data_IF_348655354528
#
_entry.id   IF_348655354528
#
_cell.length_a   1.000
_cell.length_b   1.000
_cell.length_c   1.000
_cell.angle_alpha   90.00
_cell.angle_beta   90.00
_cell.angle_gamma   90.00
#
_symmetry.space_group_name_H-M   'P 1'
#
loop_
_entity.id
_entity.type
_entity.pdbx_description
1 polymer ?
#
# COMPACT_ATOMS: atom_id res chain seq x y z
N UNK A 1 -12.16 48.22 45.32
CA UNK A 1 -13.52 48.31 44.90
C UNK A 1 -13.27 47.13 44.01
N UNK A 2 -13.96 45.89 43.78
CA UNK A 2 -15.38 45.29 44.28
C UNK A 2 -16.12 45.37 43.40
N UNK A 3 -16.31 44.32 42.41
CA UNK A 3 -17.58 43.95 42.51
C UNK A 3 -17.72 42.63 41.54
N UNK A 4 -17.93 41.41 42.00
CA UNK A 4 -18.07 40.30 41.58
C UNK A 4 -19.67 40.38 41.26
N UNK A 5 -19.84 39.01 39.97
CA UNK A 5 -21.06 38.68 39.83
C UNK A 5 -20.67 37.07 39.23
N UNK A 6 -21.49 36.45 39.59
CA UNK A 6 -21.44 35.13 39.83
C UNK A 6 -22.40 34.88 38.85
N UNK A 7 -23.13 33.85 38.00
CA UNK A 7 -24.30 33.27 37.41
C UNK A 7 -23.89 31.88 36.69
N UNK A 8 -24.20 30.62 37.39
CA UNK A 8 -25.16 30.33 37.46
C UNK A 8 -25.07 28.89 36.40
N UNK A 9 -24.67 27.78 36.86
CA UNK A 9 -24.81 26.31 36.55
C UNK A 9 -26.43 25.89 35.75
N UNK A 10 -26.24 25.11 34.48
CA UNK A 10 -27.19 24.37 33.96
C UNK A 10 -27.27 23.12 33.62
N UNK A 11 -27.23 22.04 34.74
CA UNK A 11 -27.28 20.71 35.06
C UNK A 11 -28.27 20.25 34.12
N UNK A 12 -27.76 19.36 33.24
CA UNK A 12 -28.29 17.86 32.76
C UNK A 12 -28.28 16.96 33.01
N UNK A 13 -29.60 16.23 33.92
CA UNK A 13 -29.03 14.76 34.20
C UNK A 13 -28.75 13.86 33.80
N UNK A 14 -27.82 12.86 34.61
CA UNK A 14 -27.94 11.24 33.84
C UNK A 14 -29.08 10.64 34.69
N UNK A 15 -29.50 9.86 34.21
CA UNK A 15 -30.15 8.87 34.83
C UNK A 15 -29.49 7.72 35.29
N UNK A 16 -29.54 7.28 36.26
CA UNK A 16 -29.05 6.10 37.02
C UNK A 16 -29.78 4.92 36.88
N UNK A 17 -29.21 3.47 36.71
CA UNK A 17 -29.79 2.27 37.43
C UNK A 17 -30.92 1.46 36.88
N UNK A 18 -30.33 0.26 36.52
CA UNK A 18 -30.86 -0.72 37.12
C UNK A 18 -29.96 -2.26 37.75
N UNK A 19 -29.73 -2.13 38.50
CA UNK A 19 -28.98 -3.57 39.67
C UNK A 19 -29.46 -4.80 39.41
N UNK A 20 -28.64 -6.18 39.34
CA UNK A 20 -28.32 -7.18 39.57
C UNK A 20 -29.92 -8.20 39.69
N UNK A 21 -29.14 -9.21 38.74
CA UNK A 21 -30.15 -10.52 39.71
C UNK A 21 -28.82 -11.37 39.07
N UNK A 22 -28.74 -12.35 40.56
CA UNK A 22 -27.59 -13.68 40.28
C UNK A 22 -28.82 -15.06 39.99
N UNK A 23 -27.76 -15.65 39.13
CA UNK A 23 -28.43 -17.05 38.76
C UNK A 23 -27.32 -18.03 39.25
N UNK A 24 -27.90 -18.26 40.23
CA UNK A 24 -27.63 -19.59 40.91
C UNK A 24 -26.95 -20.71 39.90
N UNK A 25 -26.50 -22.11 40.44
CA UNK A 25 -25.77 -23.11 40.34
C UNK A 25 -26.65 -23.74 40.00
N UNK A 26 -26.24 -24.87 38.94
CA UNK A 26 -27.42 -26.03 38.73
C UNK A 26 -26.33 -27.00 38.00
N UNK A 27 -27.27 -28.06 38.43
CA UNK A 27 -25.80 -29.44 38.82
C UNK A 27 -26.23 -30.24 37.66
N UNK A 28 -24.96 -30.90 36.96
CA UNK A 28 -24.87 -32.12 36.15
C UNK A 28 -26.09 -32.84 36.13
N UNK A 29 -26.26 -33.39 35.21
CA UNK A 29 -26.75 -34.64 34.47
C UNK A 29 -27.92 -34.89 33.34
N UNK A 30 -27.42 -35.46 32.46
CA UNK A 30 -28.22 -36.47 31.70
C UNK A 30 -28.84 -35.55 30.14
N UNK A 31 -28.55 -36.69 29.10
CA UNK A 31 -29.20 -36.87 28.25
C UNK A 31 -28.86 -36.18 26.68
N UNK A 32 -28.35 -36.48 25.74
CA UNK A 32 -27.72 -36.15 24.50
C UNK A 32 -29.46 -37.00 23.86
N UNK A 33 -29.93 -36.64 23.27
CA UNK A 33 -30.61 -36.64 21.86
C UNK A 33 -32.16 -35.79 21.81
N UNK A 34 -32.21 -35.16 20.62
CA UNK A 34 -33.57 -34.66 19.72
C UNK A 34 -33.17 -32.98 19.78
N UNK A 35 -32.71 -32.43 18.95
CA UNK A 35 -33.23 -31.56 18.60
C UNK A 35 -32.77 -30.57 17.05
N UNK A 36 -32.70 -32.19 16.06
CA UNK A 36 -32.65 -31.61 14.45
C UNK A 36 -33.71 -31.54 13.84
N UNK A 37 -33.89 -30.64 13.76
CA UNK A 37 -35.71 -30.49 13.09
C UNK A 37 -35.39 -29.26 11.99
N UNK A 38 -35.52 -28.67 11.17
CA UNK A 38 -36.28 -27.79 9.90
C UNK A 38 -35.88 -25.92 10.72
N UNK A 39 -34.75 -24.95 10.02
CA UNK A 39 -34.98 -23.78 9.14
C UNK A 39 -34.80 -24.06 8.15
N UNK A 40 -35.69 -23.88 7.31
CA UNK A 40 -35.66 -23.48 5.64
C UNK A 40 -35.09 -22.52 5.44
N UNK A 41 -34.55 -22.17 4.46
CA UNK A 41 -33.72 -21.23 3.85
C UNK A 41 -34.69 -20.32 3.77
N UNK A 42 -34.68 -19.17 3.94
CA UNK A 42 -35.89 -18.02 3.91
C UNK A 42 -35.26 -17.48 2.49
N UNK A 43 -36.31 -16.57 1.48
CA UNK A 43 -35.52 -16.35 0.05
C UNK A 43 -35.29 -14.68 0.02
N UNK A 44 -34.25 -14.89 -0.59
CA UNK A 44 -32.97 -14.37 -0.97
C UNK A 44 -33.78 -12.54 -1.77
N UNK A 45 -35.03 -11.96 -1.41
CA UNK A 45 -35.57 -10.89 -1.90
C UNK A 45 -35.53 -9.83 -1.47
N UNK A 46 -34.24 -9.40 -0.49
CA UNK A 46 -34.48 -7.99 -0.20
C UNK A 46 -33.22 -7.59 0.05
N UNK A 47 -32.82 -7.19 -0.79
CA UNK A 47 -30.75 -6.55 -0.82
C UNK A 47 -30.56 -6.09 -1.95
N UNK A 48 -31.20 -5.59 -2.83
CA UNK A 48 -31.29 -4.76 -4.39
C UNK A 48 -32.22 -3.07 -3.94
N UNK A 49 -32.05 -2.73 -3.04
CA UNK A 49 -32.25 -0.74 -3.35
C UNK A 49 -30.81 -0.24 -2.62
N UNK A 50 -29.88 -0.13 -3.00
CA UNK A 50 -28.81 0.73 -2.34
C UNK A 50 -27.41 0.55 -3.71
N UNK A 51 -27.84 0.34 -4.62
CA UNK A 51 -26.22 1.21 -5.32
C UNK A 51 -26.81 0.80 -6.96
N UNK A 52 -26.55 1.86 -7.24
CA UNK A 52 -26.56 2.40 -8.72
C UNK A 52 -26.34 1.48 -10.15
N UNK A 53 -26.36 1.64 -11.18
CA UNK A 53 -26.45 0.45 -12.16
C UNK A 53 -24.70 0.73 -12.97
N UNK A 54 -23.61 0.23 -12.32
CA UNK A 54 -22.31 -0.08 -12.97
C UNK A 54 -21.85 -1.26 -12.73
N UNK A 55 -22.12 -2.18 -12.33
CA UNK A 55 -21.23 -3.60 -12.06
C UNK A 55 -22.07 -5.00 -12.48
N UNK A 56 -22.35 -4.89 -13.50
CA UNK A 56 -23.13 -6.38 -14.33
C UNK A 56 -22.44 -6.71 -15.51
N UNK A 57 -21.40 -7.46 -15.40
CA UNK A 57 -20.78 -8.08 -16.51
C UNK A 57 -19.47 -8.90 -16.43
N UNK A 58 -19.93 -9.58 -15.42
CA UNK A 58 -18.73 -10.73 -15.16
C UNK A 58 -19.67 -11.97 -14.56
N UNK A 59 -20.41 -12.98 -15.00
CA UNK A 59 -20.98 -13.60 -14.49
C UNK A 59 -22.13 -14.58 -15.66
N UNK A 60 -21.45 -14.91 -16.54
CA UNK A 60 -22.21 -15.68 -17.77
C UNK A 60 -20.94 -16.22 -18.80
N UNK A 61 -20.39 -17.41 -18.19
CA UNK A 61 -19.55 -18.19 -18.95
C UNK A 61 -18.68 -19.29 -18.08
N UNK A 62 -19.30 -19.93 -17.50
CA UNK A 62 -19.36 -21.27 -17.07
C UNK A 62 -20.62 -22.39 -17.27
N UNK A 63 -20.48 -22.83 -18.77
CA UNK A 63 -21.61 -23.61 -18.83
C UNK A 63 -20.84 -25.16 -18.93
N UNK A 64 -21.55 -25.99 -17.87
CA UNK A 64 -20.94 -26.99 -17.33
C UNK A 64 -22.31 -27.89 -18.12
N UNK A 65 -21.58 -28.68 -19.18
CA UNK A 65 -22.16 -29.43 -20.33
C UNK A 65 -22.50 -30.72 -19.71
N UNK A 66 -23.21 -31.85 -19.16
CA UNK A 66 -22.91 -33.02 -18.95
C UNK A 66 -23.81 -33.53 -19.69
N UNK A 67 -23.18 -34.83 -20.53
CA UNK A 67 -23.95 -35.16 -21.40
C UNK A 67 -23.30 -36.25 -22.10
N UNK A 68 -22.73 -37.89 -21.33
CA UNK A 68 -22.38 -38.70 -21.84
C UNK A 68 -23.34 -39.44 -23.45
N UNK A 69 -23.12 -39.79 -24.70
CA UNK A 69 -23.07 -40.57 -25.62
C UNK A 69 -21.74 -41.24 -26.14
N UNK A 70 -21.88 -42.50 -26.31
CA UNK A 70 -20.80 -43.16 -27.03
C UNK A 70 -21.82 -43.34 -28.71
N UNK A 71 -21.16 -43.28 -29.70
CA UNK A 71 -21.25 -44.66 -30.63
C UNK A 71 -19.88 -44.13 -31.99
N UNK A 72 -19.69 -45.21 -32.13
CA UNK A 72 -18.25 -45.96 -33.27
C UNK A 72 -18.91 -45.16 -34.83
N UNK A 73 -17.52 -45.23 -35.35
CA UNK A 73 -16.99 -45.59 -36.82
C UNK A 73 -17.21 -44.74 -37.79
N UNK A 74 -15.97 -44.40 -38.52
CA UNK A 74 -16.12 -44.16 -39.93
C UNK A 74 -14.77 -42.97 -40.28
N UNK A 75 -13.70 -44.06 -41.10
CA UNK A 75 -12.77 -43.08 -41.72
C UNK A 75 -13.12 -42.91 -42.55
N UNK A 76 -12.80 -41.76 -43.37
CA UNK A 76 -11.73 -41.12 -44.35
C UNK A 76 -11.80 -39.48 -44.81
N UNK A 77 -10.81 -39.07 -45.64
CA UNK A 77 -10.33 -37.82 -46.21
C UNK A 77 -10.32 -36.78 -45.94
N UNK A 78 -9.04 -36.16 -46.01
CA UNK A 78 -8.13 -35.47 -45.66
C UNK A 78 -8.58 -33.94 -46.65
N UNK A 79 -8.94 -32.83 -46.57
CA UNK A 79 -9.17 -31.64 -47.40
C UNK A 79 -8.53 -30.87 -47.19
N UNK A 80 -7.73 -29.52 -47.01
CA UNK A 80 -7.07 -28.83 -46.76
C UNK A 80 -8.02 -27.67 -46.74
N UNK A 81 -8.70 -26.73 -45.62
CA UNK A 81 -9.56 -25.35 -45.79
C UNK A 81 -9.03 -24.17 -45.27
N UNK A 82 -8.33 -23.51 -46.01
CA UNK A 82 -7.73 -22.55 -45.46
C UNK A 82 -8.88 -21.68 -44.52
N UNK A 83 -7.73 -21.01 -43.86
CA UNK A 83 -8.02 -19.17 -42.71
C UNK A 83 -9.57 -19.43 -42.39
N UNK A 84 -9.61 -19.36 -40.94
CA UNK A 84 -10.36 -18.07 -40.14
C UNK A 84 -9.35 -17.03 -39.19
N UNK A 85 -10.24 -15.88 -39.34
CA UNK A 85 -9.68 -14.49 -38.56
C UNK A 85 -9.02 -14.92 -36.86
N UNK A 86 -8.37 -14.78 -36.71
CA UNK A 86 -7.78 -15.54 -35.13
C UNK A 86 -7.98 -13.46 -34.29
N UNK A 87 -8.96 -13.40 -34.32
CA UNK A 87 -9.18 -11.90 -33.16
C UNK A 87 -8.51 -12.23 -31.99
N UNK A 88 -8.09 -12.82 -31.40
CA UNK A 88 -7.47 -12.88 -30.18
C UNK A 88 -6.55 -11.10 -29.89
N UNK A 89 -7.17 -10.78 -29.41
CA UNK A 89 -6.56 -9.34 -28.88
C UNK A 89 -5.75 -9.84 -27.63
N UNK A 90 -4.51 -10.25 -27.77
CA UNK A 90 -3.01 -9.98 -27.08
C UNK A 90 -2.94 -8.54 -26.38
N UNK A 91 -3.58 -9.24 -25.22
CA UNK A 91 -3.03 -8.53 -23.90
C UNK A 91 -1.77 -8.68 -23.86
N UNK A 92 -0.81 -7.76 -24.59
CA UNK A 92 0.48 -7.26 -24.13
C UNK A 92 0.77 -7.14 -22.19
N UNK A 93 0.82 -9.00 -22.00
CA UNK A 93 1.85 -8.56 -20.52
C UNK A 93 3.11 -7.64 -21.09
N UNK A 94 3.39 -6.57 -20.61
CA UNK A 94 4.52 -5.16 -20.47
C UNK A 94 5.68 -6.07 -20.28
N UNK A 95 6.74 -6.68 -21.61
CA UNK A 95 7.75 -7.42 -20.56
C UNK A 95 9.00 -5.88 -19.98
N UNK A 96 9.23 -6.14 -18.82
CA UNK A 96 10.07 -5.37 -18.77
C UNK A 96 11.53 -5.92 -19.56
N UNK A 97 12.26 -5.25 -20.27
CA UNK A 97 13.07 -5.68 -20.93
C UNK A 97 14.16 -4.47 -20.67
N UNK A 98 14.97 -4.66 -20.28
CA UNK A 98 16.24 -3.64 -20.30
C UNK A 98 16.72 -3.18 -21.58
N UNK A 99 16.05 -2.58 -22.31
CA UNK A 99 16.54 -1.85 -23.56
C UNK A 99 17.75 -1.06 -23.21
N UNK A 100 18.99 -1.40 -23.89
CA UNK A 100 19.68 -0.06 -24.59
C UNK A 100 18.67 0.30 -25.93
N UNK A 101 18.06 1.36 -25.61
CA UNK A 101 17.91 2.50 -26.63
C UNK A 101 19.05 3.64 -26.48
N UNK A 102 19.38 3.70 -27.46
CA UNK A 102 20.12 4.93 -27.92
C UNK A 102 19.03 5.79 -28.66
N UNK A 103 19.23 6.82 -28.05
CA UNK A 103 17.95 8.33 -28.53
C UNK A 103 18.07 8.86 -27.17
N UNK A 104 18.00 9.78 -27.00
CA UNK A 104 17.96 11.26 -26.34
C UNK A 104 19.36 11.00 -24.80
N UNK A 105 19.94 11.85 -24.25
CA UNK A 105 20.61 11.64 -23.24
C UNK A 105 19.44 11.76 -21.76
N UNK A 106 19.63 10.39 -21.14
CA UNK A 106 18.60 10.26 -19.91
C UNK A 106 19.34 11.27 -19.29
N UNK A 107 18.62 12.13 -18.25
CA UNK A 107 18.80 12.97 -17.22
C UNK A 107 19.65 11.87 -16.39
N UNK A 108 20.89 12.06 -16.18
CA UNK A 108 21.75 11.24 -15.47
C UNK A 108 21.27 11.37 -13.90
N UNK A 109 20.34 11.84 -13.64
CA UNK A 109 19.75 12.71 -12.24
C UNK A 109 18.39 12.73 -12.26
N UNK A 110 17.64 12.91 -11.40
CA UNK A 110 16.10 13.56 -10.71
C UNK A 110 16.32 13.77 -9.45
N UNK A 111 15.20 14.75 -9.36
CA UNK A 111 15.04 15.05 -7.84
C UNK A 111 13.56 14.27 -7.20
N UNK A 112 13.94 13.91 -5.91
CA UNK A 112 13.23 12.63 -5.04
C UNK A 112 12.64 14.31 -4.16
N UNK A 113 11.51 14.09 -3.85
CA UNK A 113 10.84 14.63 -2.54
C UNK A 113 9.97 13.58 -2.14
N UNK A 114 10.16 13.55 -0.86
CA UNK A 114 9.41 12.60 0.35
C UNK A 114 8.43 13.57 1.47
N UNK A 115 7.09 13.47 1.27
CA UNK A 115 6.09 14.19 2.06
C UNK A 115 5.90 13.58 2.92
N UNK A 116 6.24 13.47 4.10
CA UNK A 116 5.68 13.21 5.43
C UNK A 116 4.81 14.34 6.48
N UNK A 117 4.14 13.65 6.96
CA UNK A 117 3.92 14.10 8.32
C UNK A 117 4.59 15.34 9.40
N UNK A 118 5.73 15.22 9.17
CA UNK A 118 6.37 16.56 10.17
C UNK A 118 7.68 16.87 9.67
N UNK A 119 7.80 16.67 8.40
CA UNK A 119 8.54 17.51 7.30
C UNK A 119 8.64 16.63 5.69
N UNK A 120 8.76 17.85 5.01
CA UNK A 120 9.22 17.85 3.79
C UNK A 120 10.40 17.01 3.21
N UNK A 121 10.80 16.22 2.46
CA UNK A 121 12.17 15.96 2.82
C UNK A 121 12.71 15.77 0.75
N UNK A 122 13.76 16.56 0.48
CA UNK A 122 14.55 16.14 -1.40
C UNK A 122 15.78 15.97 -1.16
N UNK A 123 16.19 15.63 -2.38
CA UNK A 123 17.38 15.52 -2.99
C UNK A 123 17.68 15.45 -4.52
N UNK A 124 18.58 15.75 -5.00
CA UNK A 124 19.13 14.93 -6.24
C UNK A 124 19.91 13.96 -6.45
N UNK A 125 18.83 13.00 -7.38
CA UNK A 125 20.06 11.59 -6.81
C UNK A 125 20.33 11.33 -8.08
N UNK A 126 21.76 10.47 -7.97
CA UNK A 126 22.10 9.82 -9.06
C UNK A 126 21.45 8.45 -9.77
N UNK A 127 20.93 8.31 -10.71
CA UNK A 127 20.28 7.51 -11.29
C UNK A 127 20.68 6.24 -11.53
N UNK A 128 22.29 6.46 -11.92
CA UNK A 128 23.12 5.15 -12.15
C UNK A 128 23.03 4.02 -10.35
N UNK A 129 23.22 5.12 -9.64
CA UNK A 129 23.51 4.46 -8.08
C UNK A 129 23.00 4.84 -6.87
N UNK A 130 21.80 5.72 -7.31
CA UNK A 130 20.52 5.67 -5.97
C UNK A 130 21.40 6.81 -5.07
N UNK A 131 22.14 7.10 -5.25
CA UNK A 131 23.27 8.01 -4.37
C UNK A 131 22.51 9.59 -4.41
N UNK A 132 22.71 9.92 -3.52
CA UNK A 132 22.38 11.59 -3.53
C UNK A 132 23.18 12.31 -4.06
N UNK A 133 23.29 13.71 -4.98
CA UNK A 133 24.10 14.46 -5.07
C UNK A 133 24.03 15.60 -4.61
N UNK A 134 24.56 15.73 -3.40
CA UNK A 134 24.76 16.62 -2.56
C UNK A 134 23.90 16.33 -1.12
N UNK A 135 23.46 17.18 -0.48
CA UNK A 135 23.23 17.57 1.02
C UNK A 135 21.56 17.48 0.69
N UNK A 136 21.05 16.58 1.47
CA UNK A 136 19.34 16.30 1.45
C UNK A 136 19.00 17.32 2.03
N UNK A 137 18.03 18.46 1.56
CA UNK A 137 17.09 19.41 2.51
C UNK A 137 16.17 18.96 3.16
N UNK A 138 15.69 19.58 4.43
CA UNK A 138 14.68 19.19 4.90
C UNK A 138 13.61 20.65 5.28
N UNK A 139 12.25 20.75 5.02
CA UNK A 139 11.82 21.74 5.81
C UNK A 139 10.34 21.30 6.39
N UNK A 140 9.88 21.41 7.71
CA UNK A 140 8.68 21.17 8.55
C UNK A 140 7.72 21.39 7.44
N UNK A 141 6.72 20.09 7.26
CA UNK A 141 5.65 19.92 7.21
C UNK A 141 4.58 21.29 7.39
N UNK A 142 3.89 22.28 6.61
CA UNK A 142 3.07 23.44 6.99
C UNK A 142 2.23 22.79 7.65
N UNK A 143 1.62 23.96 8.67
CA UNK A 143 0.03 23.52 9.45
C UNK A 143 -0.65 24.72 9.21
N UNK A 144 -1.92 24.78 8.73
CA UNK A 144 -2.26 23.60 7.88
C UNK A 144 -1.34 23.00 7.04
N UNK A 145 -1.45 21.76 6.46
CA UNK A 145 -0.60 21.20 5.25
C UNK A 145 -1.84 21.16 4.07
N UNK A 146 -2.16 22.04 3.54
CA UNK A 146 -3.06 22.14 2.50
C UNK A 146 -1.79 22.31 0.99
N UNK A 147 -2.46 21.63 -0.08
CA UNK A 147 -2.03 21.44 -1.25
C UNK A 147 -0.96 21.95 -1.42
N UNK A 148 -1.30 23.89 -1.57
CA UNK A 148 -0.93 25.37 -1.82
C UNK A 148 0.79 24.95 -0.86
N UNK A 149 0.27 25.25 0.46
CA UNK A 149 1.21 25.51 1.83
C UNK A 149 2.60 24.50 1.40
N UNK A 150 1.78 23.06 1.11
CA UNK A 150 3.06 21.85 0.82
C UNK A 150 3.77 22.02 -0.30
N UNK A 151 2.95 23.00 -1.70
CA UNK A 151 3.67 22.91 -3.05
C UNK A 151 5.03 23.86 -2.93
N UNK A 152 4.19 24.62 -2.13
CA UNK A 152 5.13 25.90 -1.60
C UNK A 152 6.71 25.70 -1.23
N UNK A 153 6.05 24.83 -0.13
CA UNK A 153 8.10 23.79 0.76
C UNK A 153 8.25 23.00 -0.46
N UNK A 154 7.45 22.32 -1.22
CA UNK A 154 8.21 21.39 -2.52
C UNK A 154 9.20 22.18 -3.34
N UNK A 155 8.37 23.89 -3.80
CA UNK A 155 8.94 24.54 -4.59
C UNK A 155 10.60 25.20 -4.29
N UNK A 156 10.51 25.74 -2.51
CA UNK A 156 11.70 25.83 -1.81
C UNK A 156 12.32 24.58 -1.38
N UNK A 157 12.09 23.80 -1.52
CA UNK A 157 13.08 22.57 -1.52
C UNK A 157 13.91 22.75 -3.05
N UNK A 158 13.08 22.75 -4.39
CA UNK A 158 13.77 22.59 -6.02
C UNK A 158 14.56 23.79 -5.88
N UNK A 159 14.42 24.88 -5.31
CA UNK A 159 15.11 26.24 -5.34
C UNK A 159 16.35 25.98 -4.90
N UNK A 160 16.14 25.90 -3.43
CA UNK A 160 17.21 25.44 -2.82
C UNK A 160 18.54 24.26 -2.94
N UNK A 161 17.93 23.29 -4.02
CA UNK A 161 18.59 21.74 -4.58
C UNK A 161 19.33 22.50 -5.67
N UNK A 162 18.65 24.05 -6.55
CA UNK A 162 19.14 24.59 -7.81
C UNK A 162 18.69 23.13 -9.19
N UNK A 163 17.67 22.67 -8.88
CA UNK A 163 17.56 21.43 -9.53
C UNK A 163 16.84 22.70 -10.77
N UNK A 164 17.65 21.76 -11.75
CA UNK A 164 17.60 22.61 -13.27
C UNK A 164 15.92 22.33 -13.91
N UNK A 165 15.60 23.12 -14.87
CA UNK A 165 14.33 22.80 -15.23
C UNK A 165 14.03 21.27 -16.55
N UNK A 166 15.13 20.75 -16.95
CA UNK A 166 15.30 20.06 -17.35
C UNK A 166 15.41 18.37 -16.48
N UNK A 167 15.49 18.61 -15.29
CA UNK A 167 15.61 17.63 -14.51
C UNK A 167 14.40 17.08 -13.66
N UNK A 168 13.68 15.63 -13.87
CA UNK A 168 12.74 15.43 -13.75
C UNK A 168 12.40 15.39 -11.99
N UNK A 169 11.28 15.52 -11.76
CA UNK A 169 10.83 15.31 -10.11
C UNK A 169 9.38 14.24 -9.87
N UNK A 170 9.93 13.80 -8.72
CA UNK A 170 8.90 12.27 -8.38
C UNK A 170 8.80 13.01 -6.86
N UNK A 171 7.72 12.63 -6.56
CA UNK A 171 7.02 13.13 -5.07
C UNK A 171 6.47 11.92 -4.77
N UNK A 172 6.22 11.79 -3.20
CA UNK A 172 6.22 10.54 -2.82
C UNK A 172 5.19 11.41 -1.48
N UNK A 173 4.25 10.76 -1.96
CA UNK A 173 2.95 10.77 -0.66
C UNK A 173 2.26 9.72 0.34
N UNK A 174 2.44 10.02 1.99
CA UNK A 174 1.39 9.23 3.03
C UNK A 174 0.22 8.77 2.30
N UNK A 175 0.20 8.07 1.08
CA UNK A 175 -1.44 7.69 1.04
C UNK A 175 -1.57 6.88 -0.34
N UNK A 176 -2.39 6.16 -0.82
CA UNK A 176 -2.69 5.70 -2.36
C UNK A 176 -3.03 6.77 -3.23
N UNK A 177 -2.32 6.53 -4.46
CA UNK A 177 -2.20 7.43 -5.28
C UNK A 177 -2.74 6.46 -6.65
N UNK A 178 -4.07 6.42 -6.65
CA UNK A 178 -4.86 5.99 -7.62
C UNK A 178 -5.27 6.86 -8.98
N UNK A 179 -4.44 6.81 -10.12
CA UNK A 179 -4.42 7.49 -11.30
C UNK A 179 -4.32 8.39 -11.16
N UNK A 180 -2.88 9.20 -10.45
CA UNK A 180 -2.87 10.45 -10.09
C UNK A 180 -3.52 10.77 -8.83
N UNK A 181 -4.97 10.52 -8.27
CA UNK A 181 -5.52 11.12 -7.50
C UNK A 181 -5.38 10.46 -6.01
N UNK A 182 -5.55 11.58 -5.08
CA UNK A 182 -5.16 10.84 -3.68
C UNK A 182 -6.63 10.05 -3.24
N UNK A 183 -6.63 8.97 -2.79
CA UNK A 183 -7.86 8.31 -2.61
C UNK A 183 -8.80 8.56 -1.17
N UNK A 184 -7.49 8.70 -0.17
CA UNK A 184 -7.72 9.19 1.58
C UNK A 184 -6.53 9.77 1.99
N UNK A 185 -6.59 10.87 2.77
CA UNK A 185 -5.69 10.94 3.57
C UNK A 185 -5.48 10.97 4.93
N UNK A 186 -4.68 10.92 5.53
CA UNK A 186 -4.53 10.29 7.06
C UNK A 186 -3.83 11.32 7.82
N UNK A 187 -2.38 11.69 7.37
CA UNK A 187 -0.58 12.01 7.67
C UNK A 187 -0.91 13.88 7.23
N UNK A 188 -1.71 14.14 6.28
CA UNK A 188 -1.85 15.61 5.77
C UNK A 188 -3.18 16.23 5.75
N UNK A 189 -3.54 17.23 5.25
CA UNK A 189 -4.78 18.17 5.40
C UNK A 189 -6.08 17.52 4.10
N UNK A 190 -6.99 17.43 4.93
CA UNK A 190 -7.66 16.14 4.34
C UNK A 190 -8.36 16.94 2.42
N UNK A 191 -8.16 18.19 2.67
CA UNK A 191 -8.22 18.96 1.21
C UNK A 191 -7.35 17.95 0.38
N UNK A 192 -6.78 17.36 0.44
CA UNK A 192 -6.01 16.68 -0.12
C UNK A 192 -7.22 15.48 -1.14
N UNK A 193 -7.91 15.06 -0.41
CA UNK A 193 -8.94 13.48 -0.95
C UNK A 193 -9.14 13.98 -2.46
N UNK A 194 -9.48 13.24 -3.01
CA UNK A 194 -10.04 13.42 -4.68
C UNK A 194 -9.55 14.18 -5.41
N UNK A 195 -8.16 14.64 -5.23
CA UNK A 195 -7.06 15.75 -5.82
C UNK A 195 -6.39 14.72 -6.69
N UNK A 196 -6.60 15.14 -7.91
CA UNK A 196 -4.82 15.00 -9.18
C UNK A 196 -3.78 15.62 -8.43
N UNK A 197 -3.17 14.71 -8.14
CA UNK A 197 -2.19 15.09 -7.50
C UNK A 197 -1.09 15.83 -8.40
N UNK A 198 -0.69 14.71 -9.44
CA UNK A 198 0.08 14.94 -10.80
C UNK A 198 -0.01 16.08 -11.25
N UNK A 199 -1.19 16.19 -11.53
CA UNK A 199 -1.96 18.16 -12.11
C UNK A 199 -1.51 19.20 -11.69
N UNK A 200 -2.39 18.86 -10.23
CA UNK A 200 -1.94 19.86 -9.33
C UNK A 200 -0.64 20.44 -9.27
N UNK A 201 0.37 19.46 -8.56
CA UNK A 201 1.58 19.42 -8.62
C UNK A 201 2.56 20.28 -9.68
N UNK A 202 2.17 19.47 -10.98
CA UNK A 202 2.88 20.13 -12.05
C UNK A 202 2.13 21.23 -12.47
N UNK A 203 1.07 22.22 -12.07
CA UNK A 203 0.48 23.30 -12.20
C UNK A 203 1.22 24.43 -10.97
N UNK A 204 1.28 23.74 -10.18
CA UNK A 204 1.55 24.15 -8.61
C UNK A 204 3.75 24.87 -8.85
N UNK A 205 3.67 23.33 -9.44
CA UNK A 205 5.32 23.49 -9.12
C UNK A 205 6.06 24.74 -10.58
N UNK A 206 5.39 24.48 -11.51
CA UNK A 206 5.61 24.90 -12.77
C UNK A 206 6.07 23.84 -13.90
N UNK A 207 6.27 22.61 -13.34
CA UNK A 207 6.85 21.68 -14.01
C UNK A 207 6.63 20.61 -13.64
N UNK A 208 6.80 19.22 -14.49
CA UNK A 208 6.03 18.04 -14.71
C UNK A 208 6.51 17.06 -13.58
N UNK A 209 5.54 17.01 -12.85
CA UNK A 209 6.09 16.13 -11.35
C UNK A 209 5.09 14.86 -11.60
N UNK A 210 5.79 14.00 -10.81
CA UNK A 210 5.20 12.66 -10.74
C UNK A 210 4.82 12.17 -9.57
N UNK A 211 3.66 11.81 -8.67
CA UNK A 211 3.22 11.59 -7.56
C UNK A 211 3.16 9.59 -6.95
N UNK A 212 4.02 9.45 -6.11
CA UNK A 212 3.51 7.99 -6.00
C UNK A 212 3.26 7.57 -4.32
N UNK A 213 2.52 6.45 -3.70
CA UNK A 213 2.60 6.43 -2.57
C UNK A 213 4.08 6.31 -1.85
N UNK A 214 4.22 6.57 -0.75
CA UNK A 214 5.45 6.30 0.04
C UNK A 214 6.24 5.16 0.39
N UNK A 215 5.19 4.09 0.97
CA UNK A 215 5.42 2.49 0.86
C UNK A 215 6.26 2.20 -0.63
N UNK A 216 5.31 2.32 -1.85
CA UNK A 216 5.56 1.76 -3.01
C UNK A 216 6.94 3.11 -4.09
N UNK A 217 7.31 3.60 -3.04
CA UNK A 217 8.59 4.87 -3.39
C UNK A 217 9.73 3.80 -2.84
N UNK A 218 9.45 3.59 -1.63
CA UNK A 218 10.80 2.56 -0.54
C UNK A 218 10.37 1.48 -1.44
N UNK A 219 9.42 0.59 -2.22
CA UNK A 219 9.63 -0.82 -2.61
C UNK A 219 10.84 -0.79 -4.30
N UNK A 220 10.23 1.04 -4.56
CA UNK A 220 10.93 0.68 -5.89
C UNK A 220 12.63 1.25 -5.86
N UNK A 221 12.90 1.94 -4.69
CA UNK A 221 14.31 2.15 -4.55
C UNK A 221 15.07 0.99 -3.64
N UNK A 222 14.64 0.15 -3.33
CA UNK A 222 15.00 -1.16 -2.53
C UNK A 222 14.97 -2.34 -3.84
N UNK A 223 14.26 -2.36 -5.06
CA UNK A 223 14.55 -2.99 -6.37
C UNK A 223 15.78 -2.51 -6.67
N UNK A 224 15.77 -1.16 -7.25
CA UNK A 224 16.60 -0.65 -8.20
C UNK A 224 18.09 -0.27 -7.15
N UNK A 225 18.36 -0.32 -5.88
CA UNK A 225 19.47 0.20 -5.47
C UNK A 225 20.04 -1.01 -4.07
N UNK A 226 18.67 -1.52 -3.62
CA UNK A 226 19.05 -1.70 -2.04
C UNK A 226 19.04 -3.47 -2.42
N UNK A 227 18.22 -4.09 -1.17
CA UNK A 227 18.26 -5.14 -0.74
C UNK A 227 17.38 -5.98 -1.46
N UNK A 228 16.85 -5.21 -2.50
CA UNK A 228 15.67 -6.26 -3.41
C UNK A 228 16.49 -6.22 -5.48
N UNK A 229 17.70 -5.75 -4.92
CA UNK A 229 17.91 -5.71 -6.24
C UNK A 229 18.71 -6.69 -7.12
N UNK A 230 18.09 -6.85 -8.72
CA UNK A 230 18.52 -8.49 -8.98
C UNK A 230 17.29 -9.65 -8.90
N UNK A 231 16.66 -8.96 -7.99
CA UNK A 231 15.44 -10.48 -7.44
C UNK A 231 14.47 -10.09 -8.66
N UNK A 232 14.60 -11.79 -8.93
CA UNK A 232 13.18 -12.00 -9.66
C UNK A 232 12.09 -12.72 -9.19
N UNK A 233 11.25 -13.20 -9.70
CA UNK A 233 9.71 -13.19 -8.59
C UNK A 233 9.22 -12.30 -7.88
N UNK A 234 8.15 -12.76 -6.93
CA UNK A 234 7.67 -12.23 -5.87
C UNK A 234 8.48 -11.09 -4.51
N UNK A 235 8.38 -9.86 -4.52
CA UNK A 235 9.37 -9.51 -3.66
C UNK A 235 8.39 -8.08 -2.69
N UNK A 236 8.23 -8.67 -1.60
CA UNK A 236 6.91 -7.32 -0.78
C UNK A 236 8.10 -6.79 0.31
N UNK A 237 8.40 -5.60 -0.04
CA UNK A 237 9.06 -4.50 0.65
C UNK A 237 7.50 -4.01 2.13
N UNK A 238 7.99 -4.12 3.19
CA UNK A 238 7.12 -3.71 4.29
C UNK A 238 7.74 -2.18 5.02
N UNK A 239 7.55 -1.25 4.82
CA UNK A 239 7.56 0.29 6.06
C UNK A 239 7.07 -0.29 7.70
N UNK A 240 8.36 -0.32 8.61
CA UNK A 240 7.44 -0.65 9.77
C UNK A 240 7.73 0.71 10.57
N UNK A 241 6.81 1.39 10.54
CA UNK A 241 6.60 3.11 10.89
C UNK A 241 5.55 3.44 12.34
N UNK A 242 4.84 4.31 11.94
CA UNK A 242 3.60 4.15 13.02
C UNK A 242 2.25 3.32 12.19
N UNK A 243 2.33 3.12 10.94
CA UNK A 243 1.32 2.37 10.48
C UNK A 243 2.69 1.26 10.16
N UNK A 244 1.97 0.10 8.89
CA UNK A 244 2.56 -0.34 8.13
C UNK A 244 2.36 -0.37 6.76
N UNK A 245 2.87 0.35 5.80
CA UNK A 245 3.47 0.15 4.23
C UNK A 245 3.39 -0.69 3.95
N UNK A 246 3.39 -1.32 2.37
CA UNK A 246 3.75 -2.36 1.96
C UNK A 246 4.05 -1.80 0.17
N UNK A 247 4.41 -2.13 -0.43
CA UNK A 247 4.67 -2.82 -1.74
C UNK A 247 5.18 -4.25 -2.01
N UNK A 248 4.04 -4.61 -3.24
CA UNK A 248 4.39 -5.73 -3.68
C UNK A 248 4.96 -5.58 -5.25
N UNK A 249 6.60 -6.18 -5.56
CA UNK A 249 7.17 -6.00 -6.56
C UNK A 249 6.74 -7.80 -7.16
N UNK A 250 6.19 -7.26 -8.36
CA UNK A 250 6.84 -9.17 -9.37
C UNK A 250 7.64 -8.86 -10.45
N UNK A 251 8.84 -9.11 -10.52
CA UNK A 251 9.66 -9.97 -11.72
C UNK A 251 10.17 -7.99 -12.28
N UNK A 252 10.89 -6.93 -10.83
CA UNK A 252 10.70 -5.77 -10.86
C UNK A 252 9.74 -4.81 -11.47
N UNK A 253 8.39 -5.48 -11.69
CA UNK A 253 7.36 -4.40 -11.63
C UNK A 253 6.54 -4.21 -10.53
N UNK A 254 6.15 -3.09 -9.97
CA UNK A 254 5.38 -2.15 -9.12
C UNK A 254 3.85 -2.62 -9.16
N UNK A 255 3.25 -3.52 -8.25
CA UNK A 255 1.94 -3.61 -8.15
C UNK A 255 1.76 -2.42 -7.47
N UNK A 256 0.90 -1.18 -7.46
CA UNK A 256 0.77 -0.21 -6.97
C UNK A 256 -0.16 0.24 -6.01
N UNK A 257 0.05 0.57 -4.60
CA UNK A 257 -0.70 0.99 -3.57
C UNK A 257 -1.52 -0.26 -3.39
N UNK A 258 -0.41 -1.34 -2.84
CA UNK A 258 -1.03 -2.17 -2.04
C UNK A 258 -0.76 -1.57 -0.55
N UNK A 259 -1.62 -2.16 0.19
CA UNK A 259 -2.08 -2.08 1.87
C UNK A 259 -2.31 -3.14 2.53
N UNK A 260 -1.34 -3.98 2.45
CA UNK A 260 -0.94 -5.44 3.11
C UNK A 260 -0.70 -4.79 4.99
N UNK A 261 -0.60 -3.62 5.24
CA UNK A 261 -1.02 -3.40 6.83
C UNK A 261 -2.45 -3.51 7.19
N UNK A 262 -3.28 -3.12 6.51
CA UNK A 262 -4.75 -3.41 6.90
C UNK A 262 -5.51 -4.59 6.53
N UNK A 263 -4.75 -5.69 6.46
CA UNK A 263 -5.32 -7.28 6.33
C UNK A 263 -5.89 -6.96 7.23
N UNK A 264 -7.02 -7.64 7.77
CA UNK A 264 -7.69 -8.44 9.05
C UNK A 264 -7.19 -9.82 9.37
N UNK A 265 -6.34 -9.61 10.56
CA UNK A 265 -5.81 -10.77 11.07
C UNK A 265 -6.67 -10.96 12.22
N UNK A 266 -7.07 -12.05 12.76
CA UNK A 266 -8.02 -12.71 14.18
C UNK A 266 -8.77 -11.71 14.45
N UNK A 267 -9.38 -10.91 13.66
CA UNK A 267 -10.13 -10.11 13.37
C UNK A 267 -9.82 -8.62 14.40
N UNK A 268 -8.36 -8.10 13.47
CA UNK A 268 -7.84 -7.19 13.69
C UNK A 268 -7.54 -6.63 12.73
N UNK A 269 -7.36 -5.50 12.41
CA UNK A 269 -6.54 -4.51 11.36
C UNK A 269 -4.83 -4.78 12.10
N UNK A 270 -4.10 -5.72 10.80
CA UNK A 270 -2.79 -6.23 11.53
C UNK A 270 -1.90 -4.71 11.93
N UNK A 271 -1.94 -4.30 11.60
CA UNK A 271 -0.91 -2.71 12.07
C UNK A 271 -1.00 -1.93 13.32
N UNK A 272 -2.50 -2.23 13.69
CA UNK A 272 -3.10 -1.90 14.78
C UNK A 272 -2.52 -2.36 15.84
N UNK A 273 -1.74 -3.87 15.81
CA UNK A 273 -1.03 -4.95 16.36
C UNK A 273 0.41 -4.70 16.21
N UNK A 274 0.64 -5.03 14.76
CA UNK A 274 2.19 -5.17 14.26
C UNK A 274 3.07 -3.93 14.31
N UNK A 275 2.62 -2.71 13.76
CA UNK A 275 3.24 -1.59 13.84
C UNK A 275 4.30 -1.26 14.65
N UNK A 276 5.51 -1.06 14.14
CA UNK A 276 6.25 -0.35 15.34
C UNK A 276 5.59 0.96 16.09
N UNK A 277 5.10 1.37 15.59
CA UNK A 277 4.22 2.78 16.33
C UNK A 277 3.22 1.88 17.77
N UNK A 278 3.00 0.63 17.30
CA UNK A 278 1.99 0.04 18.65
C UNK A 278 3.13 -0.98 19.95
N UNK A 279 3.93 -0.70 18.63
CA UNK A 279 5.46 -1.28 19.82
C UNK A 279 5.97 -0.62 21.02
N UNK A 280 5.56 0.58 20.38
CA UNK A 280 6.08 2.04 21.07
C UNK A 280 5.21 2.33 22.63
N UNK A 281 3.65 2.60 21.66
CA UNK A 281 2.65 3.03 22.39
C UNK A 281 2.43 2.19 24.03
N UNK A 282 2.84 0.72 23.20
CA UNK A 282 2.18 -0.31 24.34
C UNK A 282 3.53 -0.74 25.02
N UNK A 283 4.51 -0.48 25.31
CA UNK A 283 6.08 -0.93 25.63
C UNK A 283 6.17 -2.06 25.26
N UNK A 284 6.61 -2.66 24.22
CA UNK A 284 6.21 -3.96 23.92
C UNK A 284 8.01 -4.38 23.60
N UNK A 285 7.80 -5.41 24.88
CA UNK A 285 10.06 -5.87 24.60
C UNK A 285 10.03 -6.02 22.95
N UNK A 286 11.12 -6.68 22.50
CA UNK A 286 11.16 -7.21 21.11
C UNK A 286 10.39 -8.48 21.08
N UNK A 287 10.95 -9.28 22.06
CA UNK A 287 10.17 -10.76 21.79
C UNK A 287 8.63 -10.88 21.69
N UNK A 288 8.23 -9.75 22.18
CA UNK A 288 6.90 -10.15 22.56
C UNK A 288 5.98 -8.99 21.08
N UNK A 289 6.95 -7.96 20.56
CA UNK A 289 6.49 -7.59 19.49
C UNK A 289 6.63 -8.35 18.40
N UNK A 290 7.72 -9.24 18.40
CA UNK A 290 8.10 -9.86 17.07
C UNK A 290 7.14 -11.27 17.21
N UNK A 291 6.79 -11.46 17.87
CA UNK A 291 5.66 -12.76 17.76
C UNK A 291 4.60 -11.64 17.08
N UNK A 292 3.67 -10.85 17.00
CA UNK A 292 2.85 -10.00 17.03
C UNK A 292 2.98 -9.63 14.79
N UNK A 293 4.82 -9.40 14.54
CA UNK A 293 5.35 -9.56 13.55
C UNK A 293 5.31 -10.58 12.60
N UNK A 294 5.71 -11.81 13.66
CA UNK A 294 5.61 -13.41 13.43
C UNK A 294 4.17 -13.75 12.74
N UNK A 295 2.82 -13.27 13.47
CA UNK A 295 1.88 -13.49 13.22
C UNK A 295 1.22 -12.78 11.62
N UNK A 296 1.59 -11.72 11.17
CA UNK A 296 1.50 -10.91 9.99
C UNK A 296 2.32 -11.52 8.96
N UNK A 297 3.65 -11.37 9.55
CA UNK A 297 4.86 -11.92 7.92
C UNK A 297 4.12 -13.89 7.49
N UNK A 298 3.76 -14.12 8.41
CA UNK A 298 3.44 -15.56 8.48
C UNK A 298 2.03 -15.63 7.84
N UNK A 299 0.84 -14.52 7.95
CA UNK A 299 -0.22 -14.57 7.24
C UNK A 299 0.22 -14.05 5.48
N UNK A 300 0.97 -13.12 5.62
CA UNK A 300 1.75 -12.74 4.21
C UNK A 300 1.98 -13.47 3.33
N UNK A 301 2.81 -14.77 3.84
CA UNK A 301 3.75 -15.56 3.62
C UNK A 301 2.72 -16.49 3.06
N UNK A 302 1.70 -16.91 3.74
CA UNK A 302 0.88 -17.61 3.07
C UNK A 302 0.15 -17.27 1.69
N UNK A 303 -0.59 -15.88 2.04
CA UNK A 303 -1.38 -15.36 0.67
C UNK A 303 -0.51 -15.49 -0.09
N UNK A 304 0.62 -14.81 -0.40
CA UNK A 304 1.65 -14.61 -1.81
C UNK A 304 2.45 -15.36 -1.81
N UNK A 305 3.00 -16.14 -1.26
CA UNK A 305 4.34 -17.20 -1.26
C UNK A 305 5.19 -16.13 -1.81
N UNK A 306 6.16 -15.48 -0.96
CA UNK A 306 6.65 -14.40 -1.87
C UNK A 306 8.13 -14.91 -1.70
N UNK A 307 9.03 -14.59 -2.82
CA UNK A 307 10.98 -14.61 -2.58
C UNK A 307 11.53 -13.94 -1.67
N UNK A 308 10.84 -12.85 -1.48
CA UNK A 308 11.87 -12.06 -0.63
C UNK A 308 11.14 -11.20 -0.08
N UNK A 309 10.81 -11.08 1.88
CA UNK A 309 10.75 -9.96 2.35
C UNK A 309 11.81 -9.03 2.38
N UNK A 310 11.37 -7.58 2.51
CA UNK A 310 12.34 -6.42 2.38
C UNK A 310 11.57 -5.60 3.87
N UNK A 311 12.26 -5.62 4.97
CA UNK A 311 11.71 -4.73 6.19
C UNK A 311 12.56 -3.31 6.06
N UNK A 312 12.23 -2.36 5.95
CA UNK A 312 12.19 -1.09 5.96
C UNK A 312 11.69 -0.37 7.41
N UNK A 313 11.52 1.28 7.45
CA UNK A 313 10.46 2.21 8.12
C UNK A 313 12.00 2.47 8.97
N UNK A 314 11.49 3.42 10.10
CA UNK A 314 12.56 3.74 11.04
C UNK A 314 12.80 2.72 12.19
N UNK A 315 12.25 1.19 12.16
CA UNK A 315 12.53 0.75 13.08
C UNK A 315 13.48 -0.25 12.43
N UNK A 316 13.95 -0.56 11.00
CA UNK A 316 14.65 -1.22 10.36
C UNK A 316 16.02 -1.29 10.77
N UNK A 317 16.40 -0.13 11.56
CA UNK A 317 17.69 0.26 12.37
C UNK A 317 18.47 -1.04 13.27
N UNK A 318 16.93 -1.14 13.94
CA UNK A 318 17.24 -2.31 14.56
C UNK A 318 16.74 -3.79 14.37
N UNK A 319 16.68 -4.28 13.17
CA UNK A 319 16.39 -5.44 12.65
C UNK A 319 16.89 -6.59 13.71
N UNK A 320 18.21 -6.68 13.91
CA UNK A 320 19.18 -7.41 14.89
C UNK A 320 18.49 -7.88 16.01
N UNK A 321 17.23 -6.84 16.63
CA UNK A 321 16.35 -7.41 17.63
C UNK A 321 14.91 -7.82 17.93
N UNK A 322 14.51 -7.94 16.30
CA UNK A 322 13.70 -8.51 16.15
C UNK A 322 13.55 -9.85 14.67
N UNK A 323 14.07 -9.59 13.80
CA UNK A 323 13.87 -10.23 12.60
C UNK A 323 14.74 -11.80 12.50
N UNK A 324 15.85 -12.14 13.43
CA UNK A 324 16.12 -13.09 13.88
C UNK A 324 14.83 -14.36 14.93
N UNK A 325 14.01 -13.50 15.26
CA UNK A 325 13.07 -13.88 15.83
C UNK A 325 11.99 -14.94 15.27
N UNK A 326 12.43 -14.29 13.80
CA UNK A 326 11.25 -14.58 13.28
C UNK A 326 11.17 -15.84 12.53
N UNK A 327 10.18 -16.95 12.50
CA UNK A 327 10.40 -18.16 12.20
C UNK A 327 9.55 -18.12 10.15
N UNK A 328 10.08 -17.65 9.37
CA UNK A 328 9.48 -17.73 8.12
C UNK A 328 10.40 -18.40 7.11
N UNK A 329 9.71 -19.40 5.92
CA UNK A 329 10.02 -19.92 4.70
C UNK A 329 10.90 -19.09 3.99
N UNK A 330 10.28 -17.83 4.10
CA UNK A 330 10.61 -16.93 2.73
C UNK A 330 11.70 -16.12 3.21
N UNK A 331 12.65 -16.21 2.54
CA UNK A 331 13.99 -15.09 3.34
C UNK A 331 13.52 -13.79 3.80
N UNK A 332 13.60 -13.01 4.85
CA UNK A 332 13.36 -11.60 5.46
C UNK A 332 14.39 -10.98 5.53
N UNK A 333 14.52 -9.96 4.69
CA UNK A 333 16.15 -8.90 5.24
C UNK A 333 15.73 -7.20 5.69
N UNK A 334 16.63 -6.86 6.15
CA UNK A 334 16.39 -5.46 6.35
C UNK A 334 17.26 -4.59 4.99
N UNK A 335 16.01 -3.64 5.02
CA UNK A 335 15.91 -2.58 3.52
C UNK A 335 17.59 -1.69 3.96
N UNK A 336 17.92 -1.75 2.90
CA UNK A 336 19.13 -1.24 2.55
C UNK A 336 19.27 0.56 2.77
N UNK A 337 18.32 0.93 2.09
CA UNK A 337 18.33 2.18 1.91
C UNK A 337 17.90 2.95 2.96
N UNK A 338 17.11 2.52 3.94
CA UNK A 338 16.54 2.95 4.77
C UNK A 338 16.08 4.06 4.76
N UNK A 339 16.06 5.65 5.56
CA UNK A 339 15.64 6.82 5.19
C UNK A 339 15.35 7.57 4.14
N UNK A 340 16.39 6.86 3.07
CA UNK A 340 16.59 7.75 1.63
C UNK A 340 15.24 7.07 1.01
N UNK A 341 14.41 6.01 1.23
CA UNK A 341 14.43 5.09 0.04
C UNK A 341 12.77 6.27 -0.26
N UNK A 342 12.42 6.54 0.29
CA UNK A 342 11.42 7.39 -0.50
C UNK A 342 12.09 8.96 -1.27
N UNK A 343 13.02 9.18 -0.91
CA UNK A 343 13.23 10.28 -2.02
C UNK A 343 14.13 9.53 -3.69
N UNK A 344 15.05 8.22 -2.96
CA UNK A 344 14.92 7.55 -4.33
C UNK A 344 14.33 6.86 -5.26
N UNK A 345 13.43 6.73 -4.04
CA UNK A 345 12.31 5.66 -5.19
C UNK A 345 10.89 7.16 -5.64
N UNK A 346 11.14 7.77 -5.24
CA UNK A 346 10.53 9.24 -6.49
C UNK A 346 11.10 9.77 -7.12
N UNK A 347 12.48 9.80 -6.85
CA UNK A 347 12.82 10.36 -8.17
C UNK A 347 13.43 9.14 -9.65
N UNK A 348 13.18 7.51 -8.90
CA UNK A 348 13.57 6.62 -9.74
C UNK A 348 12.32 6.76 -10.95
N UNK A 349 11.35 6.62 -10.09
CA UNK A 349 9.82 7.00 -10.83
C UNK A 349 9.82 7.82 -11.61
N UNK A 350 9.96 9.13 -11.42
CA UNK A 350 10.09 10.27 -12.12
C UNK A 350 10.86 10.02 -13.71
N UNK A 351 11.82 9.41 -13.14
CA UNK A 351 13.08 8.91 -14.60
C UNK A 351 12.63 8.32 -15.54
N UNK A 352 11.73 7.28 -15.16
CA UNK A 352 10.77 6.33 -16.11
C UNK A 352 9.60 6.78 -17.02
N UNK A 353 9.16 8.03 -15.89
CA UNK A 353 8.09 8.38 -16.30
C UNK A 353 8.07 9.42 -17.40
N UNK A 354 9.53 10.22 -17.68
CA UNK A 354 9.72 10.58 -19.04
C UNK A 354 10.47 9.89 -19.87
N UNK A 355 10.40 8.99 -19.93
CA UNK A 355 10.57 8.01 -21.21
C UNK A 355 9.55 6.89 -21.56
N UNK A 356 8.23 7.39 -21.37
CA UNK A 356 6.95 7.12 -22.14
C UNK A 356 6.11 8.28 -23.00
#
# INVERSE_FOLDING_TARGET
MSADASAQLGGVAVPRTLSGRRCGRLRRGAGLDECVREAAPAPITKLLDCHGPQYIDLALTFGLNSGAERREGGREAARSVDSAPTGAGSYSLWPYRPGHSQGTAMSHMACGIDIGGSGVKGALVALDTGQFMGERVRIQTPRPSTPEAVAQVCRQIIDRLGVGSDVPVGITFPAPIVHGTVRFMANLDKSWEGINVDELMTRLLGRRSYALNDADAAGLAEIAYGAAQGMAGTVIVTTLGTGIGSAVIVDGTLVPNTELGHLEIDGYDAETRASAGQRTAQDLSWKKWAKRLQRYYSHVEMLFSPDLFVVGGGVSRKHEKYLPLLDLKTPIVPAQLLNTAGIVGAAYQASRAVTI
#
